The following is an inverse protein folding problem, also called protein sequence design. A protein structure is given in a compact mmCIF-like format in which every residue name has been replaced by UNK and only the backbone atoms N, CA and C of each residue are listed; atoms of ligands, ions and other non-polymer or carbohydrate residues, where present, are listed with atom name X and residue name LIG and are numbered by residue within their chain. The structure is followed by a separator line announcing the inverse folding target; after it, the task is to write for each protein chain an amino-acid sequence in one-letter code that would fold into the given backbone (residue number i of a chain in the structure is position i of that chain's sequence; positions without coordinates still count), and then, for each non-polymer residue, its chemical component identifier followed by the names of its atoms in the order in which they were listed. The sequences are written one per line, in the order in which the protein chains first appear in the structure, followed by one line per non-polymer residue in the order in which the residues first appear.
data_IF_779379739503
#
_entry.id   IF_779379739503
#
_cell.length_a   1.000
_cell.length_b   1.000
_cell.length_c   1.000
_cell.angle_alpha   90.00
_cell.angle_beta   90.00
_cell.angle_gamma   90.00
#
_symmetry.space_group_name_H-M   'P 1'
#
loop_
_entity.id
_entity.type
_entity.pdbx_description
1 polymer ?
#
# COMPACT_ATOMS: atom_id res chain seq x y z
N UNK A 1 0.49 -42.84 -7.46
CA UNK A 1 -0.49 -41.48 -6.79
C UNK A 1 0.33 -41.12 -5.94
N UNK A 2 0.28 -40.12 -5.62
CA UNK A 2 1.46 -38.93 -4.60
C UNK A 2 -0.26 -38.82 -3.53
N UNK A 3 0.05 -38.35 -2.46
CA UNK A 3 -0.69 -37.70 -1.63
C UNK A 3 -1.80 -36.58 -2.32
N UNK A 4 -0.70 -35.94 -2.43
CA UNK A 4 -1.09 -34.29 -3.10
C UNK A 4 -2.41 -34.36 -4.09
N UNK A 5 -1.89 -35.57 -5.05
CA UNK A 5 -3.24 -35.77 -6.09
C UNK A 5 -4.53 -36.69 -5.66
N UNK A 6 -4.24 -37.65 -4.79
CA UNK A 6 -4.84 -38.20 -4.03
C UNK A 6 -6.44 -37.39 -3.19
N UNK A 7 -5.61 -35.98 -2.60
CA UNK A 7 -6.02 -34.87 -1.92
C UNK A 7 -6.95 -34.40 -3.26
N UNK A 8 -6.64 -34.10 -4.56
CA UNK A 8 -7.21 -33.09 -5.37
C UNK A 8 -8.31 -33.96 -5.70
N UNK A 9 -7.87 -35.37 -5.96
CA UNK A 9 -9.47 -36.43 -6.49
C UNK A 9 -10.64 -36.15 -5.24
N UNK A 10 -10.01 -36.39 -3.92
CA UNK A 10 -10.67 -36.17 -3.21
C UNK A 10 -11.48 -34.62 -2.68
N UNK A 11 -11.70 -33.93 -3.66
CA UNK A 11 -11.83 -32.64 -3.66
C UNK A 11 -11.06 -31.13 -2.82
N UNK A 12 -10.03 -31.68 -2.02
CA UNK A 12 -8.85 -31.09 -1.12
C UNK A 12 -8.02 -30.28 -1.74
N UNK A 13 -7.98 -29.41 -1.83
CA UNK A 13 -6.83 -28.11 -2.32
C UNK A 13 -5.65 -27.81 -1.52
N UNK A 14 -4.87 -27.90 -1.96
CA UNK A 14 -3.05 -28.15 -1.03
C UNK A 14 -2.59 -26.92 -1.67
N UNK A 15 -2.27 -26.29 -0.88
CA UNK A 15 -1.31 -25.35 -1.33
C UNK A 15 -0.02 -25.74 -1.91
N UNK A 16 0.27 -25.06 -3.27
CA UNK A 16 1.73 -26.20 -3.44
C UNK A 16 2.06 -24.33 -4.98
N UNK A 17 3.75 -24.53 -4.34
CA UNK A 17 4.37 -23.41 -5.07
C UNK A 17 5.02 -24.24 -6.17
N UNK A 18 5.78 -25.45 -5.48
CA UNK A 18 6.89 -25.87 -6.24
C UNK A 18 6.88 -27.10 -7.13
N UNK A 19 5.54 -27.10 -7.23
CA UNK A 19 4.80 -28.57 -8.20
C UNK A 19 3.89 -28.30 -9.01
N UNK A 20 4.61 -28.95 -10.15
CA UNK A 20 3.55 -29.24 -11.32
C UNK A 20 3.65 -30.47 -11.89
N UNK A 21 2.39 -31.08 -12.70
CA UNK A 21 2.00 -32.24 -12.85
C UNK A 21 3.21 -32.59 -13.84
N UNK A 22 3.55 -31.51 -14.59
CA UNK A 22 4.34 -31.70 -15.80
C UNK A 22 5.70 -32.13 -15.81
N UNK A 23 6.14 -31.59 -14.24
CA UNK A 23 7.87 -31.44 -14.19
C UNK A 23 8.19 -32.63 -12.63
N UNK A 24 9.14 -32.39 -12.64
CA UNK A 24 9.50 -33.86 -11.95
C UNK A 24 9.20 -33.22 -10.39
N UNK A 25 9.78 -33.48 -9.14
CA UNK A 25 8.88 -33.45 -7.79
C UNK A 25 10.12 -32.46 -7.39
N UNK A 26 10.25 -31.41 -7.11
CA UNK A 26 11.55 -30.51 -6.38
C UNK A 26 11.46 -30.50 -4.64
N UNK A 27 10.18 -30.36 -4.23
CA UNK A 27 9.75 -30.53 -2.67
C UNK A 27 11.01 -29.63 -1.60
N UNK A 28 11.29 -28.04 -2.25
CA UNK A 28 11.95 -27.03 -2.04
C UNK A 28 10.85 -26.59 -0.99
N UNK A 29 9.84 -25.61 -1.32
CA UNK A 29 9.01 -25.37 -0.87
C UNK A 29 8.52 -25.46 0.56
N UNK A 30 8.17 -26.09 0.96
CA UNK A 30 7.17 -27.19 2.02
C UNK A 30 5.77 -26.61 2.42
N UNK A 31 5.32 -26.25 1.60
CA UNK A 31 3.83 -25.63 1.21
C UNK A 31 2.93 -26.40 1.54
N UNK A 32 3.32 -27.94 0.90
CA UNK A 32 2.12 -28.86 0.76
C UNK A 32 2.06 -30.07 2.27
N UNK A 33 2.45 -29.90 3.14
CA UNK A 33 2.75 -30.63 4.15
C UNK A 33 1.88 -31.07 4.69
N UNK A 34 1.81 -32.40 4.73
CA UNK A 34 0.12 -32.83 5.55
C UNK A 34 0.76 -33.71 6.92
N UNK A 35 -0.18 -33.89 7.76
CA UNK A 35 -0.46 -34.91 8.89
C UNK A 35 -0.47 -36.36 8.27
N UNK A 36 -0.04 -37.79 8.43
CA UNK A 36 -0.69 -38.73 7.90
C UNK A 36 -0.25 -39.35 9.22
N UNK A 37 -1.66 -40.26 9.77
CA UNK A 37 -1.70 -41.23 10.38
C UNK A 37 -0.58 -42.47 10.25
N UNK A 38 0.68 -42.22 11.91
CA UNK A 38 1.81 -42.94 11.41
C UNK A 38 2.74 -42.39 10.99
N UNK A 39 2.86 -41.13 10.86
CA UNK A 39 4.15 -40.61 11.09
C UNK A 39 4.19 -39.60 11.88
N UNK A 40 5.58 -39.39 12.63
CA UNK A 40 5.72 -38.38 14.16
C UNK A 40 5.89 -37.08 13.17
N UNK A 41 6.35 -36.88 11.90
CA UNK A 41 6.69 -35.15 11.19
C UNK A 41 5.47 -35.21 10.08
N UNK A 42 5.26 -33.84 9.95
CA UNK A 42 4.27 -33.91 8.51
C UNK A 42 5.28 -33.98 7.28
N UNK A 43 4.47 -34.54 6.38
CA UNK A 43 4.94 -35.07 5.32
C UNK A 43 4.67 -34.16 3.94
N UNK A 44 5.79 -34.08 3.10
CA UNK A 44 5.15 -33.13 1.99
C UNK A 44 4.73 -34.40 0.79
N UNK A 45 3.38 -33.90 0.68
CA UNK A 45 1.96 -34.83 0.24
C UNK A 45 2.62 -34.88 -1.34
N UNK A 46 3.34 -33.65 -1.69
CA UNK A 46 4.26 -33.73 -3.35
C UNK A 46 4.51 -34.78 -3.44
N UNK A 47 5.60 -35.53 -2.50
CA UNK A 47 6.96 -36.51 -2.59
C UNK A 47 6.12 -37.48 -1.81
N UNK A 48 5.12 -37.83 -1.43
CA UNK A 48 4.40 -38.78 -0.22
C UNK A 48 3.85 -39.95 -0.95
N UNK A 49 3.94 -41.41 -1.90
CA UNK A 49 3.35 -41.97 -2.52
C UNK A 49 1.61 -41.93 -1.83
N UNK A 50 0.42 -42.34 -2.07
CA UNK A 50 -0.37 -42.55 -1.50
C UNK A 50 -0.48 -44.23 -1.02
N UNK A 51 -0.72 -44.55 0.02
CA UNK A 51 -1.10 -45.98 0.31
C UNK A 51 -2.30 -45.80 0.61
N UNK A 52 -3.34 -46.97 0.36
CA UNK A 52 -4.67 -47.24 0.76
C UNK A 52 -5.48 -47.27 2.23
N UNK A 53 -4.45 -47.17 3.04
CA UNK A 53 -4.54 -46.88 4.33
C UNK A 53 -4.31 -45.40 5.39
N UNK A 54 -4.04 -44.18 3.93
CA UNK A 54 -3.77 -43.00 4.69
C UNK A 54 -4.76 -42.16 4.81
N UNK A 55 -5.80 -42.21 6.38
CA UNK A 55 -5.80 -41.27 6.83
C UNK A 55 -5.71 -39.92 7.27
N UNK A 56 -5.89 -38.93 6.27
CA UNK A 56 -5.18 -37.61 6.12
C UNK A 56 -6.11 -36.78 7.08
N UNK A 57 -6.53 -37.09 8.44
CA UNK A 57 -7.16 -36.26 9.32
C UNK A 57 -6.23 -35.42 10.11
N UNK A 58 -6.64 -34.29 10.22
CA UNK A 58 -6.64 -33.06 10.86
C UNK A 58 -5.65 -32.16 10.73
N UNK A 59 -4.82 -31.64 9.60
CA UNK A 59 -3.75 -31.04 9.25
C UNK A 59 -4.66 -30.14 8.36
N UNK A 60 -5.33 -30.19 7.41
CA UNK A 60 -6.10 -29.37 6.44
C UNK A 60 -6.77 -28.53 7.81
N UNK A 61 -7.63 -28.47 8.69
CA UNK A 61 -8.67 -27.51 9.20
C UNK A 61 -7.79 -26.29 9.99
N UNK A 62 -6.77 -26.74 10.35
CA UNK A 62 -5.53 -26.15 11.38
C UNK A 62 -5.19 -25.25 10.21
N UNK A 63 -4.83 -25.57 9.36
CA UNK A 63 -4.13 -24.53 8.00
C UNK A 63 -5.06 -23.95 7.45
N UNK A 64 -6.57 -24.14 7.32
CA UNK A 64 -7.80 -23.24 6.62
C UNK A 64 -7.70 -22.21 7.19
N UNK A 65 -7.85 -22.36 8.82
CA UNK A 65 -7.99 -21.07 9.66
C UNK A 65 -6.95 -20.08 9.93
N UNK A 66 -5.31 -20.91 9.72
CA UNK A 66 -4.18 -19.87 9.76
C UNK A 66 -4.34 -19.09 7.89
N UNK A 67 -4.48 -19.80 7.48
CA UNK A 67 -4.68 -19.25 5.97
C UNK A 67 -6.03 -17.96 5.67
N UNK A 68 -6.69 -18.08 5.95
CA UNK A 68 -7.77 -17.30 6.42
C UNK A 68 -7.08 -15.90 6.84
N UNK A 69 -6.72 -16.50 8.05
CA UNK A 69 -6.12 -14.93 8.85
C UNK A 69 -5.26 -14.38 8.04
N UNK A 70 -4.26 -14.85 7.16
CA UNK A 70 -2.87 -14.51 6.19
C UNK A 70 -3.69 -13.60 5.22
N UNK A 71 -4.43 -14.65 4.49
CA UNK A 71 -5.78 -14.02 3.69
C UNK A 71 -6.09 -12.30 3.70
N UNK A 72 -7.00 -12.54 5.14
CA UNK A 72 -7.61 -11.15 5.91
C UNK A 72 -6.46 -10.22 6.09
N UNK A 73 -5.33 -10.58 6.36
CA UNK A 73 -4.04 -9.57 6.89
C UNK A 73 -3.27 -8.96 5.86
N UNK A 74 -3.62 -9.91 4.51
CA UNK A 74 -2.82 -9.44 2.96
C UNK A 74 -3.96 -8.36 2.50
N UNK A 75 -5.38 -8.66 2.74
CA UNK A 75 -6.11 -7.36 2.24
C UNK A 75 -6.24 -6.41 2.77
N UNK A 76 -6.36 -6.53 3.87
CA UNK A 76 -6.08 -5.17 4.87
C UNK A 76 -4.72 -4.44 4.95
N UNK A 77 -3.56 -4.94 4.71
CA UNK A 77 -2.15 -4.61 4.54
C UNK A 77 -2.21 -3.57 3.48
N UNK A 78 -3.01 -4.33 1.99
CA UNK A 78 -2.75 -3.61 0.74
C UNK A 78 -3.85 -2.72 0.67
N UNK A 79 -4.83 -2.47 1.01
CA UNK A 79 -5.82 -1.29 1.43
C UNK A 79 -5.14 -0.09 2.02
N UNK A 80 -4.39 -0.69 3.45
CA UNK A 80 -3.89 0.29 4.05
C UNK A 80 -2.74 1.35 3.32
N UNK A 81 -1.93 0.13 2.47
CA UNK A 81 -1.03 0.63 1.77
C UNK A 81 -0.97 1.66 0.18
N UNK A 82 -2.77 1.14 0.18
CA UNK A 82 -3.32 1.75 -0.96
C UNK A 82 -3.75 3.40 -0.61
N UNK A 83 -4.29 3.17 0.66
CA UNK A 83 -4.62 4.46 1.10
C UNK A 83 -3.15 5.54 1.68
N UNK A 84 -2.43 4.92 1.79
CA UNK A 84 -1.33 5.20 2.30
C UNK A 84 0.05 6.22 0.84
N UNK A 85 -0.64 5.52 0.08
CA UNK A 85 0.01 5.62 -1.25
C UNK A 85 -0.63 6.90 -2.09
N UNK A 86 -1.52 6.93 -1.88
CA UNK A 86 -2.75 7.72 -2.45
C UNK A 86 -2.36 9.37 -1.34
N UNK A 87 -2.27 9.00 -0.24
CA UNK A 87 -1.85 10.30 1.07
C UNK A 87 -0.44 10.57 -0.03
N UNK A 88 0.34 9.74 0.15
CA UNK A 88 1.59 10.45 -0.38
C UNK A 88 2.02 11.14 -1.75
N UNK A 89 0.61 10.77 -2.65
CA UNK A 89 0.92 11.34 -4.11
C UNK A 89 0.35 12.66 -3.89
N UNK A 90 -0.88 12.74 -3.64
CA UNK A 90 -1.61 14.30 -3.60
C UNK A 90 -0.85 14.75 -2.19
N UNK A 91 -0.24 15.22 -1.56
CA UNK A 91 1.19 15.79 -0.83
C UNK A 91 2.41 15.82 -1.86
N UNK A 92 2.84 14.94 -2.65
CA UNK A 92 3.81 15.36 -3.64
C UNK A 92 3.50 16.13 -4.66
N UNK A 93 2.10 16.06 -4.72
CA UNK A 93 0.98 17.07 -5.89
C UNK A 93 1.33 18.31 -5.23
N UNK A 94 0.89 18.35 -3.88
CA UNK A 94 0.62 19.42 -3.31
C UNK A 94 2.10 20.36 -3.05
N UNK A 95 3.70 19.55 -2.43
CA UNK A 95 4.67 19.88 -2.52
C UNK A 95 4.41 20.67 -4.19
N UNK A 96 5.06 19.95 -4.58
CA UNK A 96 5.03 20.79 -5.92
C UNK A 96 4.45 22.14 -6.75
N UNK A 97 2.77 21.90 -6.45
CA UNK A 97 2.76 23.21 -7.08
C UNK A 97 2.36 24.12 -5.90
N UNK A 98 2.53 23.99 -4.84
CA UNK A 98 2.53 25.15 -3.74
C UNK A 98 4.11 25.49 -2.76
N UNK A 99 5.12 24.73 -2.82
CA UNK A 99 6.56 25.00 -2.43
C UNK A 99 7.34 25.78 -3.06
N UNK A 100 7.64 26.81 -3.17
CA UNK A 100 8.96 27.31 -3.89
C UNK A 100 10.15 26.74 -3.65
N UNK A 101 10.59 26.54 -5.04
CA UNK A 101 12.38 25.79 -5.02
C UNK A 101 12.97 26.48 -4.03
N UNK A 102 14.46 26.02 -3.61
CA UNK A 102 15.05 27.25 -3.08
C UNK A 102 15.91 27.69 -4.23
N UNK A 103 15.97 27.83 -5.26
CA UNK A 103 16.47 28.57 -6.40
C UNK A 103 15.45 29.78 -6.55
N UNK A 104 14.23 30.02 -6.34
CA UNK A 104 12.96 30.92 -6.20
C UNK A 104 13.59 31.79 -4.84
N UNK A 105 13.58 31.04 -3.96
CA UNK A 105 13.68 31.34 -2.55
C UNK A 105 15.02 32.27 -2.64
N UNK A 106 16.04 31.48 -3.19
CA UNK A 106 17.27 32.80 -3.47
C UNK A 106 16.86 33.67 -4.08
N UNK A 107 16.40 33.57 -5.30
CA UNK A 107 16.14 34.66 -6.37
C UNK A 107 15.46 35.95 -5.79
N UNK A 108 14.78 35.35 -4.27
CA UNK A 108 13.64 36.39 -3.87
C UNK A 108 14.22 37.19 -2.91
N UNK A 109 15.55 36.59 -2.54
CA UNK A 109 16.70 37.52 -1.06
C UNK A 109 17.44 37.86 -1.45
N UNK A 110 17.95 37.66 -2.77
CA UNK A 110 18.33 38.57 -3.96
C UNK A 110 18.49 40.66 -3.91
N UNK A 111 19.22 41.38 -3.62
CA UNK A 111 18.57 42.72 -3.63
C UNK A 111 18.63 43.19 -5.68
N UNK A 112 18.74 42.39 -6.39
CA UNK A 112 18.91 42.81 -7.53
C UNK A 112 17.58 42.34 -8.32
N UNK A 113 16.72 43.13 -8.85
CA UNK A 113 15.81 42.76 -9.70
C UNK A 113 16.10 42.21 -11.26
N UNK A 114 16.36 41.10 -10.77
CA UNK A 114 16.50 39.91 -12.07
C UNK A 114 15.16 39.27 -13.03
N UNK A 115 15.44 38.88 -13.71
CA UNK A 115 14.23 38.39 -14.35
C UNK A 115 13.70 36.87 -13.43
N UNK A 116 14.41 36.13 -12.77
CA UNK A 116 14.54 35.32 -11.93
C UNK A 116 13.54 35.75 -10.80
N UNK A 117 14.21 36.76 -10.23
CA UNK A 117 12.75 37.79 -9.57
C UNK A 117 11.74 37.75 -9.12
N UNK A 118 11.39 38.37 -10.98
CA UNK A 118 9.82 38.56 -11.40
C UNK A 118 9.11 36.84 -11.40
N UNK A 119 9.82 35.83 -12.18
CA UNK A 119 9.42 34.46 -12.08
C UNK A 119 9.34 34.51 -11.08
N UNK A 120 9.91 34.10 -10.01
CA UNK A 120 9.49 33.82 -8.55
C UNK A 120 8.33 34.59 -8.02
N UNK A 121 7.86 35.66 -8.16
CA UNK A 121 6.83 36.82 -7.83
C UNK A 121 5.83 36.46 -8.29
N UNK A 122 5.96 35.75 -9.97
CA UNK A 122 4.23 35.84 -10.60
C UNK A 122 3.77 33.97 -10.11
N UNK A 123 5.09 32.81 -9.26
CA UNK A 123 4.67 31.80 -9.12
C UNK A 123 3.77 31.84 -7.42
N UNK A 124 4.81 32.95 -6.86
CA UNK A 124 4.04 33.28 -5.28
C UNK A 124 2.22 33.90 -5.72
N UNK A 125 2.15 34.53 -6.42
CA UNK A 125 1.02 35.17 -6.89
C UNK A 125 -0.03 34.53 -7.73
N UNK A 126 0.58 33.33 -7.97
CA UNK A 126 -0.38 32.01 -8.67
C UNK A 126 -1.02 31.69 -7.47
N UNK A 127 0.32 30.86 -6.70
CA UNK A 127 -0.34 30.14 -5.23
C UNK A 127 -1.19 30.71 -4.34
N UNK A 128 -0.75 32.23 -3.99
CA UNK A 128 -1.84 33.28 -3.65
C UNK A 128 -3.40 33.01 -4.06
N UNK A 129 -3.32 32.79 -5.61
CA UNK A 129 -4.86 32.97 -6.53
C UNK A 129 -4.98 31.57 -6.33
N UNK A 130 -4.53 30.69 -6.10
CA UNK A 130 -5.00 29.19 -6.28
C UNK A 130 -5.48 28.87 -4.45
N UNK A 131 -4.73 29.70 -3.41
CA UNK A 131 -5.24 29.16 -1.93
C UNK A 131 -6.34 30.06 -2.26
N UNK A 132 -6.60 31.24 -2.30
CA UNK A 132 -8.30 32.09 -2.37
C UNK A 132 -8.87 31.23 -2.95
N UNK A 133 -9.17 30.66 -3.95
CA UNK A 133 -10.04 29.34 -4.28
C UNK A 133 -10.26 28.45 -3.32
N UNK A 134 -9.87 27.72 -2.97
CA UNK A 134 -9.80 26.59 -2.22
C UNK A 134 -10.00 26.76 -0.81
N UNK A 135 -9.87 28.12 0.10
CA UNK A 135 -10.56 28.88 1.23
C UNK A 135 -11.61 29.16 0.84
N UNK A 136 -12.05 29.49 -0.22
CA UNK A 136 -13.32 30.34 -0.40
C UNK A 136 -14.40 28.87 -0.53
N UNK A 137 -13.74 27.45 -1.30
CA UNK A 137 -14.72 26.60 -0.95
C UNK A 137 -14.90 25.59 0.40
N UNK A 138 -13.49 26.00 0.95
CA UNK A 138 -13.84 25.64 2.60
C UNK A 138 -14.67 26.29 3.50
N UNK A 139 -14.90 27.44 3.10
CA UNK A 139 -15.55 28.14 3.76
C UNK A 139 -16.84 28.17 3.70
N UNK A 140 -17.39 27.66 2.37
CA UNK A 140 -18.82 26.92 2.08
C UNK A 140 -19.07 25.50 2.78
N UNK A 141 -18.10 24.64 3.40
CA UNK A 141 -18.15 23.52 3.41
C UNK A 141 -18.11 22.92 5.18
N UNK A 142 -17.95 24.10 6.21
CA UNK A 142 -17.81 24.34 7.62
C UNK A 142 -17.30 23.06 8.63
N UNK A 143 -15.82 22.66 8.37
CA UNK A 143 -15.68 22.15 9.55
C UNK A 143 -14.13 22.52 9.69
N UNK A 144 -13.87 22.60 11.08
CA UNK A 144 -12.60 22.63 12.07
C UNK A 144 -11.20 22.63 11.13
N UNK A 145 -10.49 23.27 11.13
CA UNK A 145 -9.04 23.37 11.91
C UNK A 145 -8.30 24.24 11.96
N UNK A 146 -7.34 25.05 12.79
CA UNK A 146 -6.83 26.03 13.55
C UNK A 146 -5.64 26.87 12.37
N UNK A 147 -5.92 28.05 12.03
CA UNK A 147 -4.72 28.35 11.47
C UNK A 147 -4.11 29.64 12.15
N UNK A 148 -3.09 29.18 12.99
CA UNK A 148 -1.96 29.80 13.66
C UNK A 148 -0.86 30.52 13.12
N UNK A 149 -1.42 31.94 12.21
CA UNK A 149 -0.16 32.85 12.01
C UNK A 149 0.59 33.58 12.87
N UNK A 150 1.62 32.73 13.01
CA UNK A 150 3.01 33.46 14.03
C UNK A 150 3.95 34.42 12.53
N UNK A 151 4.18 35.78 13.58
CA UNK A 151 3.93 37.08 12.48
C UNK A 151 5.99 37.34 12.19
N UNK A 152 6.18 36.27 12.44
CA UNK A 152 7.87 35.80 12.38
C UNK A 152 8.65 35.14 11.35
N UNK A 153 8.25 34.01 10.90
CA UNK A 153 8.86 33.53 9.92
C UNK A 153 8.11 33.09 8.73
N UNK A 154 8.34 33.59 7.54
CA UNK A 154 7.45 33.02 6.08
C UNK A 154 7.60 31.59 5.94
N UNK A 155 7.42 30.57 6.96
CA UNK A 155 6.72 29.55 6.74
C UNK A 155 5.43 29.04 7.27
N UNK A 156 4.39 29.54 6.15
CA UNK A 156 3.17 28.66 6.43
C UNK A 156 3.21 27.19 6.23
N UNK A 157 3.25 26.55 7.57
CA UNK A 157 2.99 25.19 7.97
C UNK A 157 1.79 25.53 8.11
N UNK A 158 1.07 25.18 6.74
CA UNK A 158 -0.45 24.19 6.46
C UNK A 158 0.15 23.55 7.24
N UNK A 159 -0.73 23.00 8.31
CA UNK A 159 -1.22 21.90 8.37
C UNK A 159 -2.46 21.36 7.45
N UNK A 160 -2.31 21.13 6.36
CA UNK A 160 -3.41 20.98 5.71
C UNK A 160 -3.56 18.97 5.58
N UNK A 161 -4.62 18.40 6.20
CA UNK A 161 -4.91 17.28 6.41
C UNK A 161 -6.59 17.17 5.26
N UNK A 162 -6.22 17.76 3.67
CA UNK A 162 -7.59 18.04 2.91
C UNK A 162 -8.01 16.79 3.20
N UNK A 163 -9.55 17.07 3.48
CA UNK A 163 -10.52 16.26 2.90
C UNK A 163 -10.47 15.53 1.76
N UNK A 164 -10.22 14.02 1.13
CA UNK A 164 -10.04 13.58 0.18
C UNK A 164 -10.66 13.70 -0.99
N UNK A 165 -11.86 14.22 -0.80
CA UNK A 165 -13.00 14.43 -1.82
C UNK A 165 -12.77 15.45 -2.71
N UNK A 166 -12.03 16.23 -2.18
CA UNK A 166 -11.70 17.90 -3.09
C UNK A 166 -10.65 18.16 -3.98
N UNK A 167 -9.58 17.06 -4.11
CA UNK A 167 -8.75 17.08 -5.22
C UNK A 167 -9.04 17.02 -7.27
N UNK A 168 -8.87 17.91 -7.23
CA UNK A 168 -8.89 17.45 -9.09
C UNK A 168 -8.11 16.63 -9.27
N UNK A 169 -8.49 15.89 -10.25
CA UNK A 169 -8.03 14.48 -10.47
C UNK A 169 -6.70 14.73 -11.22
N UNK A 170 -5.67 14.83 -11.25
CA UNK A 170 -4.85 14.62 -11.77
C UNK A 170 -5.00 13.45 -13.20
N UNK A 171 -4.71 14.07 -13.97
CA UNK A 171 -4.71 13.47 -15.19
C UNK A 171 -3.56 13.19 -16.40
#
# INVERSE_FOLDING_TARGET
MTVLLACEVAGVDIPRFCYHSRLSIVGNCRMCLVEVEKSPKPVASCAMPALPVVRIAKALSDCGASLGDIIDTTERLKHELEVTTQRQEIVSCFLRDYQLSNEEIHASREEDLSENFFKALSHVQEIHANCKILLRTHHQQGLADTVSADSSDVVLVFSFTPPMDSFPRCN
#
